data_IF_748188951048
#
_entry.id   IF_748188951048
#
_cell.length_a   1.000
_cell.length_b   1.000
_cell.length_c   1.000
_cell.angle_alpha   90.00
_cell.angle_beta   90.00
_cell.angle_gamma   90.00
#
_symmetry.space_group_name_H-M   'P 1'
#
loop_
_entity.id
_entity.type
_entity.pdbx_description
1 polymer ?
#
# COMPACT_ATOMS: atom_id res chain seq x y z
N UNK A 1 23.68 19.42 -62.25
CA UNK A 1 24.16 19.54 -60.78
C UNK A 1 23.41 20.48 -59.89
N UNK A 2 22.01 21.27 -60.24
CA UNK A 2 21.31 21.82 -59.24
C UNK A 2 19.99 20.76 -58.94
N UNK A 3 20.11 19.36 -59.40
CA UNK A 3 18.70 18.73 -58.88
C UNK A 3 19.53 17.42 -58.11
N UNK A 4 21.06 17.31 -57.94
CA UNK A 4 21.90 16.35 -57.37
C UNK A 4 21.73 16.96 -55.69
N UNK A 5 21.87 18.25 -55.68
CA UNK A 5 21.69 18.98 -54.30
C UNK A 5 20.83 18.78 -53.45
N UNK A 6 19.81 18.97 -53.87
CA UNK A 6 18.06 18.57 -53.56
C UNK A 6 18.08 17.25 -52.63
N UNK A 7 18.39 16.43 -53.07
CA UNK A 7 18.71 15.00 -52.21
C UNK A 7 19.39 14.76 -51.52
N UNK A 8 20.30 15.65 -51.81
CA UNK A 8 21.28 15.29 -50.64
C UNK A 8 20.38 16.28 -49.09
N UNK A 9 19.61 17.58 -49.28
CA UNK A 9 18.92 17.89 -48.24
C UNK A 9 17.90 17.19 -47.87
N UNK A 10 17.38 16.09 -48.23
CA UNK A 10 16.20 15.27 -48.18
C UNK A 10 16.69 14.51 -47.11
N UNK A 11 17.69 13.56 -47.63
CA UNK A 11 18.35 12.57 -45.55
C UNK A 11 18.19 13.62 -44.77
N UNK A 12 18.27 14.69 -44.48
CA UNK A 12 19.05 15.39 -43.23
C UNK A 12 17.53 15.54 -42.27
N UNK A 13 16.58 15.18 -42.74
CA UNK A 13 15.69 15.55 -41.66
C UNK A 13 14.86 14.07 -40.61
N UNK A 14 15.29 13.58 -40.89
CA UNK A 14 14.93 11.90 -40.23
C UNK A 14 15.49 10.92 -39.29
N UNK A 15 15.81 11.81 -38.46
CA UNK A 15 16.99 11.06 -37.43
C UNK A 15 16.77 12.06 -36.46
N UNK A 16 15.62 12.71 -35.47
CA UNK A 16 15.93 12.44 -33.39
C UNK A 16 14.10 13.05 -33.27
N UNK A 17 13.53 11.54 -33.35
CA UNK A 17 12.88 11.96 -32.01
C UNK A 17 13.60 10.87 -30.75
N UNK A 18 13.40 11.42 -29.40
CA UNK A 18 13.46 10.82 -28.58
C UNK A 18 15.42 10.90 -27.65
N UNK A 19 15.12 11.66 -26.84
CA UNK A 19 15.14 11.71 -25.45
C UNK A 19 14.78 12.54 -24.71
N UNK A 20 14.40 11.85 -23.68
CA UNK A 20 13.28 12.53 -22.68
C UNK A 20 14.36 13.07 -21.22
N UNK A 21 13.92 14.42 -20.82
CA UNK A 21 14.09 14.89 -19.76
C UNK A 21 14.46 13.50 -18.85
N UNK A 22 15.32 13.44 -17.99
CA UNK A 22 16.05 12.43 -16.68
C UNK A 22 16.74 13.69 -16.28
N UNK A 23 16.10 14.67 -15.39
CA UNK A 23 17.03 15.81 -14.69
C UNK A 23 17.05 15.11 -13.23
N UNK A 24 18.47 13.97 -13.21
CA UNK A 24 18.65 13.73 -12.05
C UNK A 24 19.62 14.84 -11.43
N UNK A 25 18.84 15.72 -10.16
CA UNK A 25 19.48 16.93 -9.44
C UNK A 25 20.85 15.53 -8.47
N UNK A 26 21.50 15.34 -9.06
CA UNK A 26 22.75 14.93 -8.24
C UNK A 26 23.44 16.26 -7.37
N UNK A 27 22.41 16.26 -6.27
CA UNK A 27 23.10 16.59 -4.81
C UNK A 27 24.44 16.26 -4.38
N UNK A 28 25.20 17.19 -4.35
CA UNK A 28 26.88 17.37 -3.89
C UNK A 28 27.36 15.90 -3.14
N UNK A 29 27.69 14.95 -3.83
CA UNK A 29 28.58 14.28 -2.71
C UNK A 29 28.81 14.94 -1.51
N UNK A 30 28.70 14.85 -0.41
CA UNK A 30 29.99 15.32 0.85
C UNK A 30 28.99 13.83 1.70
N UNK A 31 30.22 13.11 1.54
CA UNK A 31 30.41 11.89 2.37
C UNK A 31 29.23 11.36 3.29
N UNK A 32 28.53 10.75 3.26
CA UNK A 32 27.35 10.15 4.09
C UNK A 32 27.34 8.56 4.02
N UNK A 33 28.21 7.86 5.29
CA UNK A 33 28.19 6.88 5.34
C UNK A 33 26.76 6.20 5.92
N UNK A 34 26.22 5.88 5.52
CA UNK A 34 24.67 5.36 6.35
C UNK A 34 24.59 3.66 6.53
N UNK A 35 25.58 3.98 8.28
CA UNK A 35 25.19 2.24 8.66
C UNK A 35 24.13 2.39 9.48
N UNK A 36 23.06 1.18 8.87
CA UNK A 36 22.04 1.25 9.56
C UNK A 36 20.93 1.96 8.25
N UNK A 37 19.97 0.92 7.75
CA UNK A 37 18.94 0.99 6.66
C UNK A 37 18.34 2.14 7.65
N UNK A 38 17.70 3.03 7.18
CA UNK A 38 16.47 3.75 7.65
C UNK A 38 15.06 2.70 8.32
N UNK A 39 14.79 3.04 9.59
CA UNK A 39 13.51 2.42 9.34
C UNK A 39 12.49 2.28 8.50
N UNK A 40 12.00 1.09 7.96
CA UNK A 40 11.17 1.03 6.64
C UNK A 40 10.34 1.69 7.15
N UNK A 41 9.95 3.10 6.75
CA UNK A 41 9.15 3.60 6.83
C UNK A 41 7.40 3.48 5.58
N UNK A 42 8.19 3.22 4.84
CA UNK A 42 7.11 2.65 3.45
C UNK A 42 6.44 0.78 4.79
N UNK A 43 6.36 0.67 6.03
CA UNK A 43 5.90 -0.38 6.58
C UNK A 43 3.92 0.20 7.06
N UNK A 44 3.27 -0.05 6.15
CA UNK A 44 2.22 0.65 6.62
C UNK A 44 1.37 -0.25 7.53
N UNK A 45 0.97 0.26 8.63
CA UNK A 45 0.47 -1.25 9.40
C UNK A 45 -1.36 -1.97 9.08
N UNK A 46 -1.25 -3.11 9.07
CA UNK A 46 -2.62 -3.77 9.05
C UNK A 46 -3.49 -3.32 9.09
N UNK A 47 -5.15 -3.44 9.08
CA UNK A 47 -6.09 -2.94 8.72
C UNK A 47 -6.60 -3.70 10.09
N UNK A 48 -6.95 -3.25 11.27
CA UNK A 48 -7.60 -3.86 12.28
C UNK A 48 -9.40 -3.61 12.56
N UNK A 49 -10.16 -4.77 12.74
CA UNK A 49 -11.39 -5.08 12.96
C UNK A 49 -11.61 -5.67 14.05
N UNK A 50 -12.68 -5.06 14.75
CA UNK A 50 -13.08 -5.33 16.31
C UNK A 50 -14.51 -5.29 16.10
N UNK A 51 -14.77 -6.83 16.39
CA UNK A 51 -16.47 -7.01 16.04
C UNK A 51 -17.05 -6.22 14.78
N UNK A 52 -16.23 -6.31 13.66
CA UNK A 52 -17.06 -5.94 12.52
C UNK A 52 -16.70 -4.44 12.18
N UNK A 53 -16.25 -3.53 13.27
CA UNK A 53 -16.30 -2.35 13.18
C UNK A 53 -14.34 -2.11 12.44
N UNK A 54 -14.34 -1.50 12.09
CA UNK A 54 -13.01 -0.88 11.15
C UNK A 54 -12.63 0.14 12.89
N UNK A 55 -11.21 -0.72 13.43
CA UNK A 55 -10.32 0.50 14.20
C UNK A 55 -9.07 0.87 13.65
N UNK A 56 -9.14 2.28 13.44
CA UNK A 56 -8.07 2.81 12.78
C UNK A 56 -7.55 3.77 13.64
N UNK A 57 -6.03 2.75 14.32
CA UNK A 57 -5.19 3.08 15.07
C UNK A 57 -5.10 2.36 16.59
N UNK A 58 -4.34 2.30 17.51
CA UNK A 58 -4.03 1.76 18.70
C UNK A 58 -5.30 0.91 19.23
N UNK A 59 -4.86 -0.69 18.94
CA UNK A 59 -5.27 -1.51 19.38
C UNK A 59 -5.52 -1.69 21.28
N UNK A 60 -4.78 -0.94 21.92
CA UNK A 60 -4.05 -1.00 23.53
C UNK A 60 -5.57 -1.39 23.78
N UNK A 61 -6.62 -0.57 23.83
CA UNK A 61 -7.65 -0.11 24.94
C UNK A 61 -8.28 -1.80 25.06
N UNK A 62 -7.97 -2.73 23.95
CA UNK A 62 -8.31 -4.17 24.30
C UNK A 62 -7.55 -4.86 25.42
N UNK A 63 -9.11 -5.11 25.69
CA UNK A 63 -8.40 -5.96 27.05
C UNK A 63 -8.04 -7.61 26.47
N UNK A 64 -6.94 -8.60 26.43
CA UNK A 64 -6.71 -9.47 26.03
C UNK A 64 -7.52 -10.56 26.55
N UNK A 65 -8.18 -10.62 27.61
CA UNK A 65 -9.14 -10.98 28.54
C UNK A 65 -10.27 -11.36 27.88
N UNK A 66 -10.72 -10.13 26.74
CA UNK A 66 -12.10 -10.25 26.31
C UNK A 66 -12.06 -10.82 24.68
N UNK A 67 -11.27 -11.19 24.62
CA UNK A 67 -10.54 -12.20 22.84
C UNK A 67 -11.25 -13.28 23.22
N UNK A 68 -12.30 -13.37 22.09
CA UNK A 68 -12.69 -14.79 21.47
C UNK A 68 -11.74 -15.32 20.41
N UNK A 69 -11.46 -14.79 19.92
CA UNK A 69 -10.61 -15.07 18.32
C UNK A 69 -9.91 -14.27 17.79
N UNK A 70 -8.79 -14.63 16.90
CA UNK A 70 -8.31 -13.54 16.30
C UNK A 70 -7.88 -14.63 14.78
N UNK A 71 -8.83 -13.41 13.72
CA UNK A 71 -8.44 -14.42 12.44
C UNK A 71 -7.30 -13.19 11.72
N UNK A 72 -6.15 -13.71 10.92
CA UNK A 72 -5.58 -12.87 10.02
C UNK A 72 -5.87 -13.41 8.66
N UNK A 73 -6.16 -12.40 7.93
CA UNK A 73 -6.34 -12.47 6.24
C UNK A 73 -5.05 -11.81 5.42
N UNK A 74 -4.42 -12.57 4.76
CA UNK A 74 -3.74 -12.02 3.95
C UNK A 74 -4.11 -12.32 2.26
N UNK A 75 -3.27 -11.76 1.57
CA UNK A 75 -3.98 -11.54 0.18
C UNK A 75 -5.07 -11.11 -0.44
N UNK A 76 -5.53 -11.35 -1.67
CA UNK A 76 -6.53 -10.86 -2.59
C UNK A 76 -7.98 -10.32 -1.99
N UNK A 77 -8.21 -11.80 -1.18
CA UNK A 77 -9.67 -11.74 -0.36
C UNK A 77 -9.74 -10.63 0.22
N UNK A 78 -8.60 -10.06 1.31
CA UNK A 78 -8.85 -8.55 2.04
C UNK A 78 -9.30 -7.65 1.59
N UNK A 79 -8.92 -7.53 0.13
CA UNK A 79 -9.03 -6.07 -0.89
C UNK A 79 -10.51 -6.37 -1.19
N UNK A 80 -11.14 -7.47 -1.37
CA UNK A 80 -12.15 -7.69 -1.93
C UNK A 80 -13.38 -6.95 -1.27
N UNK A 81 -13.00 -7.40 0.29
CA UNK A 81 -14.25 -6.96 0.92
C UNK A 81 -13.57 -5.64 2.17
N UNK A 82 -12.79 -4.97 2.33
CA UNK A 82 -12.30 -4.17 2.81
C UNK A 82 -11.77 -3.06 2.20
N UNK A 83 -11.68 -3.08 0.79
CA UNK A 83 -10.52 -1.99 -0.18
C UNK A 83 -9.58 -1.75 -0.28
N UNK A 84 -9.01 -0.79 -0.42
CA UNK A 84 -7.06 -0.31 -0.33
C UNK A 84 -6.92 -0.66 1.10
N UNK A 85 -7.75 -0.15 2.03
CA UNK A 85 -7.34 -0.16 3.43
C UNK A 85 -6.68 -1.55 4.05
N UNK A 86 -7.09 -2.86 3.07
CA UNK A 86 -6.70 -4.05 3.37
C UNK A 86 -5.70 -4.92 2.66
N UNK A 87 -4.88 -3.60 1.88
CA UNK A 87 -3.99 -3.87 1.05
C UNK A 87 -2.46 -4.81 2.06
N UNK A 88 -2.79 -4.18 2.77
CA UNK A 88 -1.21 -4.40 4.04
C UNK A 88 -1.94 -5.10 5.09
N UNK A 89 -2.95 -6.21 4.77
CA UNK A 89 -3.47 -7.53 5.13
C UNK A 89 -4.46 -6.43 6.31
N UNK A 90 -5.47 -7.81 6.79
CA UNK A 90 -6.64 -7.37 7.64
C UNK A 90 -6.43 -7.99 9.03
N UNK A 91 -6.72 -7.55 10.15
CA UNK A 91 -6.81 -8.80 11.22
C UNK A 91 -8.17 -8.41 12.03
N UNK A 92 -8.41 -9.92 11.69
CA UNK A 92 -10.32 -9.75 12.47
C UNK A 92 -10.21 -10.25 14.27
N UNK A 93 -10.58 -9.48 14.72
CA UNK A 93 -10.66 -9.85 16.19
C UNK A 93 -12.13 -9.40 16.84
N UNK A 94 -12.55 -10.84 17.37
CA UNK A 94 -13.79 -10.99 18.11
C UNK A 94 -13.87 -10.95 19.04
N UNK A 95 -14.44 -10.52 20.09
CA UNK A 95 -14.56 -10.28 21.75
C UNK A 95 -16.04 -11.43 21.75
N UNK A 96 -16.00 -11.89 23.18
CA UNK A 96 -16.86 -12.90 24.04
C UNK A 96 -17.65 -11.96 24.11
N UNK A 97 -18.07 -10.76 23.96
CA UNK A 97 -19.51 -9.98 24.19
C UNK A 97 -20.03 -10.13 23.02
N UNK A 98 -19.51 -9.76 21.98
CA UNK A 98 -20.15 -9.73 20.41
C UNK A 98 -20.52 -11.50 20.84
N UNK A 99 -20.13 -12.53 20.98
CA UNK A 99 -20.40 -13.74 20.52
C UNK A 99 -21.91 -13.62 21.22
N UNK A 100 -22.30 -13.37 22.59
CA UNK A 100 -22.98 -13.44 23.52
C UNK A 100 -24.27 -12.52 23.10
N UNK A 101 -24.01 -11.46 22.68
CA UNK A 101 -24.95 -10.83 22.20
C UNK A 101 -25.46 -10.78 20.90
N UNK A 102 -25.03 -11.60 20.15
CA UNK A 102 -25.40 -12.20 19.06
C UNK A 102 -26.54 -13.66 19.33
N UNK A 103 -26.25 -14.54 20.38
CA UNK A 103 -26.88 -15.50 20.67
C UNK A 103 -28.03 -14.86 21.38
N UNK A 104 -28.29 -13.65 21.81
CA UNK A 104 -29.25 -12.65 22.91
C UNK A 104 -30.33 -12.64 22.19
N UNK A 105 -29.69 -11.85 20.52
CA UNK A 105 -30.76 -11.19 19.91
C UNK A 105 -31.17 -12.22 19.05
N UNK A 106 -30.86 -13.56 18.66
CA UNK A 106 -31.00 -14.76 17.94
C UNK A 106 -32.02 -15.46 18.51
N UNK A 107 -32.28 -15.10 20.33
CA UNK A 107 -33.17 -16.18 20.76
C UNK A 107 -34.76 -15.24 21.00
N UNK A 108 -34.89 -14.19 20.73
CA UNK A 108 -35.37 -13.07 21.07
C UNK A 108 -35.95 -12.52 19.78
N UNK A 109 -36.24 -13.36 18.60
CA UNK A 109 -37.01 -13.08 17.53
C UNK A 109 -37.54 -14.63 17.47
#
# INVERSE_FOLDING_TARGET
MKKLILIFFLFLSVSALAQTKDSVNKSGSTNSICICAPPDTTKKPPLYIIDGKIVKGNIDKLNPNDILSISVLKGDSTTAKYGSAGDNGVIIITTKQAKTDTLKQAIKK
#
